data_IF_634881797707
#
_entry.id   IF_634881797707
#
_cell.length_a   1.000
_cell.length_b   1.000
_cell.length_c   1.000
_cell.angle_alpha   90.00
_cell.angle_beta   90.00
_cell.angle_gamma   90.00
#
_symmetry.space_group_name_H-M   'P 1'
#
loop_
_entity.id
_entity.type
_entity.pdbx_description
1 polymer ?
#
# COMPACT_ATOMS: atom_id res chain seq x y z
N UNK A 1 -21.51 -0.75 4.53
CA UNK A 1 -22.59 -0.20 3.51
C UNK A 1 -22.97 1.05 4.09
N UNK A 2 -23.22 2.08 3.19
CA UNK A 2 -23.47 3.66 4.11
C UNK A 2 -25.20 3.74 3.89
N UNK A 3 -26.12 3.57 5.16
CA UNK A 3 -27.70 3.42 4.96
C UNK A 3 -28.02 4.37 3.82
N UNK A 4 -29.42 3.64 2.96
CA UNK A 4 -29.84 4.14 1.69
C UNK A 4 -28.94 4.39 0.46
N UNK A 5 -28.01 3.55 0.29
CA UNK A 5 -27.13 3.60 -0.92
C UNK A 5 -28.06 2.89 -1.59
N UNK A 6 -28.66 1.84 -1.70
CA UNK A 6 -29.88 1.42 -2.51
C UNK A 6 -31.16 1.23 -1.99
N UNK A 7 -31.50 2.46 -2.74
CA UNK A 7 -32.81 2.57 -2.77
C UNK A 7 -33.78 1.45 -3.92
N UNK A 8 -34.57 1.06 -3.32
CA UNK A 8 -35.52 -0.44 -3.52
C UNK A 8 -36.31 0.03 -4.63
N UNK A 9 -36.41 1.29 -4.54
CA UNK A 9 -37.19 1.68 -6.48
C UNK A 9 -36.54 1.73 -7.15
N UNK A 10 -34.89 1.94 -7.25
CA UNK A 10 -34.35 1.63 -8.34
C UNK A 10 -33.31 0.71 -8.77
N UNK A 11 -32.61 0.10 -7.38
CA UNK A 11 -31.88 -1.08 -7.27
C UNK A 11 -32.67 -2.07 -6.43
N UNK A 12 -33.36 -3.16 -7.59
CA UNK A 12 -34.19 -4.45 -6.97
C UNK A 12 -34.27 -5.87 -7.96
N UNK A 13 -34.45 -6.41 -7.75
CA UNK A 13 -34.64 -8.08 -8.73
C UNK A 13 -35.21 -7.79 -9.95
N UNK A 14 -36.09 -6.64 -9.38
CA UNK A 14 -36.95 -6.85 -11.09
C UNK A 14 -36.01 -6.13 -12.32
N UNK A 15 -34.88 -5.02 -11.85
CA UNK A 15 -34.43 -4.10 -12.67
C UNK A 15 -33.13 -4.72 -13.00
N UNK A 16 -32.17 -5.56 -11.71
CA UNK A 16 -30.90 -5.83 -11.55
C UNK A 16 -30.57 -7.37 -11.38
N UNK A 17 -31.74 -8.43 -11.80
CA UNK A 17 -31.43 -9.88 -11.35
C UNK A 17 -30.18 -9.98 -10.95
N UNK A 18 -29.29 -10.55 -12.21
CA UNK A 18 -28.23 -11.05 -12.37
C UNK A 18 -26.84 -9.96 -11.39
N UNK A 19 -27.14 -8.61 -11.51
CA UNK A 19 -26.30 -8.23 -10.12
C UNK A 19 -26.17 -8.59 -8.96
N UNK A 20 -27.96 -8.76 -8.25
CA UNK A 20 -28.13 -9.12 -7.17
C UNK A 20 -27.43 -10.35 -7.09
N UNK A 21 -27.76 -11.57 -7.99
CA UNK A 21 -27.80 -12.67 -8.06
C UNK A 21 -26.22 -12.96 -7.77
N UNK A 22 -25.38 -12.19 -8.67
CA UNK A 22 -23.77 -11.86 -8.14
C UNK A 22 -23.38 -11.94 -6.88
N UNK A 23 -24.24 -10.89 -6.45
CA UNK A 23 -23.56 -10.25 -5.00
C UNK A 23 -24.32 -11.39 -4.01
N UNK A 24 -25.42 -11.65 -3.67
CA UNK A 24 -25.30 -12.99 -2.73
C UNK A 24 -24.54 -14.30 -3.52
N UNK A 25 -24.24 -14.66 -4.65
CA UNK A 25 -22.97 -15.76 -4.58
C UNK A 25 -21.81 -15.18 -3.98
N UNK A 26 -21.14 -13.75 -4.12
CA UNK A 26 -19.89 -13.50 -3.54
C UNK A 26 -20.19 -13.51 -1.65
N UNK A 27 -21.35 -12.80 -1.52
CA UNK A 27 -21.61 -12.78 0.12
C UNK A 27 -21.17 -14.21 0.83
N UNK A 28 -21.93 -14.91 -0.04
CA UNK A 28 -22.16 -16.87 0.11
C UNK A 28 -20.68 -17.48 0.23
N UNK A 29 -20.01 -16.82 -0.34
CA UNK A 29 -18.42 -17.17 -0.92
C UNK A 29 -17.50 -16.78 0.41
N UNK A 30 -17.74 -15.54 0.51
CA UNK A 30 -17.28 -14.72 1.98
C UNK A 30 -17.68 -15.34 3.35
N UNK A 31 -18.79 -15.54 3.47
CA UNK A 31 -18.96 -16.50 4.98
C UNK A 31 -18.32 -17.42 4.91
N UNK A 32 -18.64 -18.41 4.07
CA UNK A 32 -18.13 -19.94 3.79
C UNK A 32 -16.44 -19.71 3.69
N UNK A 33 -15.79 -18.67 3.76
CA UNK A 33 -14.02 -18.58 3.67
C UNK A 33 -14.31 -17.86 5.40
N UNK A 34 -14.84 -17.41 5.68
CA UNK A 34 -14.57 -17.33 7.24
C UNK A 34 -14.80 -18.42 8.14
N UNK A 35 -15.81 -19.12 7.88
CA UNK A 35 -15.73 -20.34 8.62
C UNK A 35 -14.61 -21.26 8.95
N UNK A 36 -13.79 -20.70 7.73
CA UNK A 36 -12.31 -22.18 7.85
C UNK A 36 -11.35 -21.16 8.04
N UNK A 37 -10.94 -19.86 8.06
CA UNK A 37 -10.17 -19.20 8.21
C UNK A 37 -9.98 -18.84 9.99
N UNK A 38 -8.60 -18.69 10.13
CA UNK A 38 -8.09 -18.42 11.67
C UNK A 38 -8.95 -16.97 12.13
N UNK A 39 -8.91 -17.01 12.87
CA UNK A 39 -9.41 -15.78 13.41
C UNK A 39 -8.34 -15.05 13.73
N UNK A 40 -8.27 -13.68 13.41
CA UNK A 40 -7.49 -12.98 13.07
C UNK A 40 -7.13 -12.06 15.13
N UNK A 41 -6.30 -11.64 15.36
CA UNK A 41 -5.65 -11.53 16.55
C UNK A 41 -5.98 -10.08 16.16
N UNK A 42 -6.88 -9.27 17.28
CA UNK A 42 -6.65 -7.73 17.61
C UNK A 42 -5.02 -7.36 18.10
N UNK A 43 -4.31 -6.41 17.15
CA UNK A 43 -2.82 -5.79 17.86
C UNK A 43 -2.92 -4.18 17.84
N UNK A 44 -2.83 -3.83 19.10
CA UNK A 44 -2.67 -2.46 19.08
C UNK A 44 -1.65 -1.48 18.15
N UNK A 45 -1.62 -0.30 18.18
CA UNK A 45 -0.35 0.17 17.26
C UNK A 45 0.70 0.28 17.55
N UNK A 46 1.28 0.02 18.90
CA UNK A 46 2.39 0.48 19.63
C UNK A 46 3.12 -1.10 19.51
N UNK A 47 2.23 -2.15 19.52
CA UNK A 47 2.65 -3.43 19.34
C UNK A 47 3.20 -3.77 18.12
N UNK A 48 2.32 -3.26 17.26
CA UNK A 48 2.12 -3.41 15.23
C UNK A 48 3.78 -3.16 15.23
N UNK A 49 4.15 -1.94 15.36
CA UNK A 49 5.47 -1.33 15.66
C UNK A 49 6.48 -2.05 15.97
N UNK A 50 6.43 -2.86 17.16
CA UNK A 50 7.62 -3.53 17.91
C UNK A 50 7.83 -4.92 16.69
N UNK A 51 6.47 -5.38 16.39
CA UNK A 51 6.40 -6.62 15.76
C UNK A 51 6.56 -6.70 14.21
N UNK A 52 6.88 -5.36 13.77
CA UNK A 52 7.31 -4.79 12.17
C UNK A 52 9.24 -4.59 11.96
N UNK A 53 9.43 -4.26 13.14
CA UNK A 53 10.61 -3.97 13.61
C UNK A 53 11.61 -5.51 13.84
N UNK A 54 11.05 -6.57 14.55
CA UNK A 54 11.36 -7.42 14.95
C UNK A 54 11.41 -8.65 13.57
N UNK A 55 10.59 -7.88 12.97
CA UNK A 55 10.05 -9.02 11.68
C UNK A 55 11.64 -9.12 10.92
N UNK A 56 12.20 -10.12 9.95
CA UNK A 56 12.82 -10.33 8.93
C UNK A 56 11.73 -9.89 7.51
N UNK A 57 12.69 -8.98 6.93
CA UNK A 57 12.27 -8.27 5.64
C UNK A 57 12.30 -9.52 4.85
N UNK A 58 11.69 -9.70 3.64
CA UNK A 58 11.74 -10.90 2.48
C UNK A 58 12.07 -9.84 1.56
N UNK A 59 13.59 -10.45 1.23
CA UNK A 59 14.30 -10.06 -0.01
C UNK A 59 13.40 -10.17 -1.51
N UNK A 60 13.19 -9.18 -2.42
CA UNK A 60 13.03 -9.02 -3.64
C UNK A 60 13.96 -8.30 -4.11
N UNK A 61 14.31 -9.17 -5.57
CA UNK A 61 14.86 -8.74 -6.51
C UNK A 61 14.96 -7.61 -7.73
N UNK A 62 15.58 -6.45 -7.69
CA UNK A 62 15.26 -5.46 -8.92
C UNK A 62 15.67 -6.37 -10.23
N UNK A 63 14.58 -6.82 -11.04
CA UNK A 63 14.24 -7.33 -12.51
C UNK A 63 15.04 -6.63 -13.32
N UNK A 64 16.19 -6.99 -14.10
CA UNK A 64 17.36 -6.17 -15.00
C UNK A 64 16.56 -6.05 -16.23
N UNK A 65 15.81 -6.00 -16.64
CA UNK A 65 14.36 -5.70 -17.93
C UNK A 65 13.88 -4.87 -17.82
N UNK A 66 13.64 -4.44 -16.29
CA UNK A 66 12.80 -3.17 -16.16
C UNK A 66 12.98 -2.09 -16.48
N UNK A 67 11.99 -1.48 -17.94
CA UNK A 67 12.01 -0.12 -18.91
C UNK A 67 12.29 0.87 -18.46
N UNK A 68 12.17 1.10 -16.78
CA UNK A 68 12.29 2.36 -16.30
C UNK A 68 13.78 3.30 -15.90
N UNK A 69 14.44 2.05 -16.07
CA UNK A 69 16.12 2.16 -15.65
C UNK A 69 16.30 2.39 -14.15
N UNK A 70 15.43 2.19 -13.46
CA UNK A 70 15.80 1.70 -12.01
C UNK A 70 16.94 0.82 -11.58
N UNK A 71 17.22 1.39 -10.34
CA UNK A 71 18.15 -0.21 -10.60
C UNK A 71 18.29 -0.41 -8.67
N UNK A 72 18.76 -0.94 -8.07
CA UNK A 72 18.86 -1.59 -6.67
C UNK A 72 19.89 -0.06 -5.91
N UNK A 73 19.26 0.18 -4.94
CA UNK A 73 19.78 1.38 -4.16
C UNK A 73 19.58 2.87 -4.65
N UNK A 74 18.68 3.16 -5.87
CA UNK A 74 18.06 4.23 -6.18
C UNK A 74 17.25 4.93 -5.45
N UNK A 75 17.74 6.11 -5.02
CA UNK A 75 17.00 6.90 -4.12
C UNK A 75 15.84 7.71 -4.95
N UNK A 76 14.10 6.73 -4.82
CA UNK A 76 12.97 7.41 -5.33
C UNK A 76 11.84 8.01 -4.18
N UNK A 77 11.10 8.88 -4.69
CA UNK A 77 9.65 9.16 -4.08
C UNK A 77 8.73 8.39 -4.69
N UNK A 78 7.71 7.50 -4.48
CA UNK A 78 6.37 6.86 -5.09
C UNK A 78 5.05 7.52 -3.97
N UNK A 79 4.16 7.53 -5.15
CA UNK A 79 3.28 8.33 -4.53
C UNK A 79 1.80 7.51 -5.79
N UNK A 80 0.76 7.56 -5.19
CA UNK A 80 -0.26 7.26 -6.10
C UNK A 80 -0.90 8.19 -6.87
N UNK A 81 -1.07 8.21 -8.51
CA UNK A 81 -1.36 8.52 -9.25
C UNK A 81 -2.76 9.64 -9.23
N UNK A 82 -3.68 8.48 -8.34
CA UNK A 82 -5.13 9.00 -8.13
C UNK A 82 -5.22 10.20 -7.20
N UNK A 83 -4.86 9.40 -5.75
CA UNK A 83 -5.81 9.78 -4.64
C UNK A 83 -4.89 10.20 -3.61
N UNK A 84 -4.08 11.19 -2.61
CA UNK A 84 -3.37 10.79 -1.60
C UNK A 84 -1.95 11.03 -2.50
N UNK A 85 -1.51 11.95 -3.57
CA UNK A 85 -0.10 12.33 -3.93
C UNK A 85 0.27 12.80 -3.26
N UNK A 86 -0.18 13.74 -2.42
CA UNK A 86 0.67 14.83 -1.09
C UNK A 86 1.72 14.12 -0.56
N UNK A 87 1.47 12.42 -0.10
CA UNK A 87 2.14 12.23 0.86
C UNK A 87 2.68 10.66 0.22
N UNK A 88 3.37 11.32 -0.29
CA UNK A 88 4.57 10.40 -1.09
C UNK A 88 5.36 10.15 0.10
N UNK A 89 6.19 8.31 -0.13
CA UNK A 89 6.93 8.12 0.25
C UNK A 89 8.37 7.46 -0.41
N UNK A 90 9.28 7.79 0.60
CA UNK A 90 10.70 8.39 -0.47
C UNK A 90 11.57 7.28 0.55
N UNK A 91 12.51 6.41 -0.37
CA UNK A 91 13.56 5.55 0.19
C UNK A 91 14.27 5.07 -1.22
N UNK A 92 15.28 3.95 -0.58
CA UNK A 92 15.86 3.52 -1.83
C UNK A 92 15.16 2.13 -2.09
N UNK A 93 15.05 1.97 -3.53
CA UNK A 93 15.07 1.09 -4.41
C UNK A 93 15.46 -0.44 -3.83
N UNK A 94 14.94 -1.78 -3.09
CA UNK A 94 15.47 -2.63 -2.94
C UNK A 94 14.80 -3.81 -3.70
N UNK A 95 13.53 -3.70 -4.41
CA UNK A 95 12.88 -4.45 -5.16
C UNK A 95 12.23 -4.14 -5.92
N UNK A 96 11.90 -4.19 -7.09
CA UNK A 96 11.32 -4.35 -8.42
C UNK A 96 10.72 -5.06 -9.62
N UNK A 97 9.70 -5.81 -9.54
CA UNK A 97 9.02 -6.58 -10.65
C UNK A 97 7.98 -5.54 -10.85
N UNK A 98 7.75 -6.48 -12.54
CA UNK A 98 6.65 -6.21 -13.04
C UNK A 98 5.11 -5.99 -12.13
N UNK A 99 5.17 -6.41 -10.99
CA UNK A 99 3.73 -6.31 -9.50
C UNK A 99 4.26 -5.58 -8.52
N UNK A 100 5.53 -5.08 -8.54
CA UNK A 100 5.34 -4.99 -7.46
C UNK A 100 7.21 -4.06 -7.34
N UNK A 101 6.83 -2.69 -6.16
CA UNK A 101 7.87 -2.00 -6.24
C UNK A 101 8.59 -1.51 -4.57
N UNK A 102 9.79 -1.94 -4.58
CA UNK A 102 9.81 -1.81 -3.17
C UNK A 102 10.70 -0.69 -2.31
N UNK A 103 11.10 0.07 -1.85
CA UNK A 103 12.10 1.22 -0.70
C UNK A 103 11.94 1.05 0.25
N UNK A 104 13.28 1.06 0.43
CA UNK A 104 13.69 0.58 1.92
C UNK A 104 13.67 2.16 2.59
N UNK A 105 13.17 2.23 3.91
CA UNK A 105 12.96 3.84 4.83
C UNK A 105 13.50 3.48 5.98
N UNK A 106 14.02 4.28 6.74
CA UNK A 106 13.79 5.05 8.33
C UNK A 106 12.74 5.02 8.87
N UNK A 107 12.51 4.75 10.10
CA UNK A 107 11.32 5.49 10.85
C UNK A 107 11.78 6.42 11.93
N UNK A 108 11.24 7.29 12.39
CA UNK A 108 11.90 8.33 13.66
C UNK A 108 11.64 7.66 14.65
N UNK A 109 10.92 6.24 14.64
CA UNK A 109 10.47 5.53 15.68
C UNK A 109 11.75 4.12 16.32
N UNK A 110 12.04 4.41 15.23
CA UNK A 110 12.56 2.46 15.42
C UNK A 110 14.49 3.46 14.66
N UNK A 111 15.28 3.74 15.47
CA UNK A 111 16.69 4.18 15.09
C UNK A 111 17.84 3.61 14.54
N UNK A 112 18.05 3.51 13.52
CA UNK A 112 19.29 2.53 12.70
C UNK A 112 18.87 1.78 11.91
N UNK A 113 18.28 1.60 10.40
CA UNK A 113 19.24 0.51 9.76
C UNK A 113 20.35 1.10 8.98
N UNK A 114 21.47 0.30 9.02
CA UNK A 114 23.13 0.89 9.40
C UNK A 114 23.41 1.91 8.19
N UNK A 115 24.84 2.92 8.47
CA UNK A 115 24.96 4.28 8.38
C UNK A 115 24.98 4.68 6.86
N UNK A 116 24.81 5.71 6.59
CA UNK A 116 25.05 6.36 5.47
C UNK A 116 24.80 8.18 5.95
N UNK A 117 25.10 8.25 6.65
CA UNK A 117 24.29 10.41 7.00
C UNK A 117 24.22 10.80 5.38
N UNK A 118 22.91 11.30 5.62
CA UNK A 118 22.95 12.37 4.42
C UNK A 118 21.80 13.18 5.22
N UNK A 119 22.41 14.33 5.92
CA UNK A 119 21.43 15.34 6.82
C UNK A 119 21.19 16.49 5.51
N UNK A 120 19.98 16.83 5.64
CA UNK A 120 19.58 18.02 4.96
C UNK A 120 19.49 18.01 3.65
N UNK A 121 18.08 18.16 3.22
CA UNK A 121 17.56 18.83 1.61
C UNK A 121 16.63 20.01 2.25
N UNK A 122 17.28 21.21 2.71
CA UNK A 122 15.83 22.27 2.58
C UNK A 122 15.72 22.56 0.98
N UNK A 123 14.33 22.41 0.66
CA UNK A 123 13.66 22.74 -0.52
C UNK A 123 13.27 23.96 -0.20
N UNK A 124 14.24 24.68 -0.74
CA UNK A 124 13.94 26.43 -0.58
C UNK A 124 13.56 26.31 -2.68
N UNK A 125 12.28 26.98 -2.48
CA UNK A 125 12.01 27.35 -3.94
C UNK A 125 11.95 28.45 -4.34
N UNK A 126 13.05 28.84 -4.60
CA UNK A 126 13.61 30.45 -5.53
C UNK A 126 12.77 30.91 -6.96
N UNK A 127 11.40 31.01 -7.06
CA UNK A 127 11.31 31.83 -7.90
C UNK A 127 11.73 32.57 -8.49
N UNK A 128 12.16 32.66 -9.86
CA UNK A 128 12.87 32.94 -10.45
C UNK A 128 12.15 32.95 -11.73
N UNK A 129 11.65 34.14 -12.46
CA UNK A 129 11.15 34.90 -13.93
C UNK A 129 12.02 34.65 -14.65
N UNK A 130 11.61 34.12 -15.79
CA UNK A 130 11.70 34.38 -17.09
C UNK A 130 10.09 34.39 -17.72
#
# INVERSE_FOLDING_TARGET
>A
MLPGSFPEDYFNEKRFPNVLAWRERYKAAIEKAKETAPKPTEIEGKECVQKTFASVFHDLKVESDDPSGLKEGHQIAMAPIDTGYNSADSGKVVGLTNMEAVISTTSKEGGKGDEGALSEMQFHVQGGVM
#
